data_IF_896071088834
#
_entry.id   IF_896071088834
#
_cell.length_a   1.000
_cell.length_b   1.000
_cell.length_c   1.000
_cell.angle_alpha   90.00
_cell.angle_beta   90.00
_cell.angle_gamma   90.00
#
_symmetry.space_group_name_H-M   'P 1'
#
loop_
_entity.id
_entity.type
_entity.pdbx_description
1 polymer ?
#
# COMPACT_ATOMS: atom_id res chain seq x y z
N UNK A 1 -54.41 18.98 36.02
CA UNK A 1 -53.22 18.54 35.78
C UNK A 1 -52.95 16.88 35.72
N UNK A 2 -54.04 16.17 35.85
CA UNK A 2 -54.37 14.96 35.45
C UNK A 2 -54.12 14.45 34.04
N UNK A 3 -54.83 15.03 33.39
CA UNK A 3 -55.03 14.44 31.67
C UNK A 3 -54.22 14.34 31.04
N UNK A 4 -52.81 15.07 31.11
CA UNK A 4 -51.67 15.28 30.46
C UNK A 4 -50.67 14.16 31.06
N UNK A 5 -50.18 13.32 32.34
CA UNK A 5 -49.79 12.29 32.59
C UNK A 5 -50.71 11.28 32.26
N UNK A 6 -52.01 10.67 32.18
CA UNK A 6 -52.03 9.71 31.51
C UNK A 6 -51.96 9.73 30.13
N UNK A 7 -52.22 10.61 29.57
CA UNK A 7 -51.79 10.81 27.41
C UNK A 7 -50.21 10.43 27.39
N UNK A 8 -49.07 10.40 28.56
CA UNK A 8 -47.84 9.89 27.97
C UNK A 8 -47.76 8.90 28.33
N UNK A 9 -48.27 8.67 29.97
CA UNK A 9 -48.15 7.01 29.95
C UNK A 9 -48.57 5.89 28.96
N UNK A 10 -50.03 6.45 27.99
CA UNK A 10 -50.44 5.78 27.24
C UNK A 10 -49.54 5.31 25.96
N UNK A 11 -48.93 6.17 25.73
CA UNK A 11 -47.88 6.60 24.56
C UNK A 11 -46.78 5.64 25.07
N UNK A 12 -45.84 5.92 25.96
CA UNK A 12 -44.90 4.90 26.12
C UNK A 12 -45.24 3.68 26.50
N UNK A 13 -46.38 2.96 27.12
CA UNK A 13 -47.23 1.27 26.51
C UNK A 13 -47.15 1.10 24.81
N UNK A 14 -47.77 2.41 24.57
CA UNK A 14 -47.96 1.88 23.01
C UNK A 14 -46.08 1.38 22.53
N UNK A 15 -45.41 1.99 22.93
CA UNK A 15 -43.87 2.42 22.58
C UNK A 15 -43.52 0.77 22.64
N UNK A 16 -43.81 0.31 24.10
CA UNK A 16 -42.98 -0.97 24.73
C UNK A 16 -43.73 -1.94 24.00
N UNK A 17 -45.09 -2.12 23.15
CA UNK A 17 -45.26 -2.91 22.81
C UNK A 17 -45.70 -3.75 21.10
N UNK A 18 -44.28 -2.84 20.38
CA UNK A 18 -44.32 -2.93 19.17
C UNK A 18 -42.75 -3.88 18.75
N UNK A 19 -43.34 -5.27 19.18
CA UNK A 19 -42.23 -6.72 19.15
C UNK A 19 -42.02 -6.78 17.62
N UNK A 20 -41.10 -5.89 16.84
CA UNK A 20 -40.45 -6.45 15.68
C UNK A 20 -40.55 -7.70 15.45
N UNK A 21 -41.10 -8.21 14.43
CA UNK A 21 -41.24 -9.99 13.95
C UNK A 21 -40.29 -9.93 13.05
N UNK A 22 -38.99 -9.80 13.46
CA UNK A 22 -38.07 -10.36 12.50
C UNK A 22 -37.75 -11.90 12.86
N UNK A 23 -38.60 -12.76 11.93
CA UNK A 23 -38.71 -14.23 11.90
C UNK A 23 -37.25 -14.45 11.23
N UNK A 24 -35.96 -14.24 11.65
CA UNK A 24 -34.59 -14.95 10.96
C UNK A 24 -34.66 -16.44 11.90
N UNK A 25 -34.41 -17.27 11.26
CA UNK A 25 -34.07 -18.74 12.07
C UNK A 25 -32.94 -19.28 11.19
N UNK A 26 -31.46 -19.07 12.04
CA UNK A 26 -30.39 -19.08 11.65
C UNK A 26 -29.66 -20.52 11.54
N UNK A 27 -31.27 -21.40 11.45
CA UNK A 27 -30.89 -22.75 11.95
C UNK A 27 -31.52 -23.81 10.27
N UNK A 28 -32.23 -23.45 9.52
CA UNK A 28 -32.67 -23.75 8.14
C UNK A 28 -31.15 -23.64 7.42
N UNK A 29 -30.57 -24.69 7.80
CA UNK A 29 -29.88 -25.29 6.82
C UNK A 29 -30.20 -25.97 5.11
N UNK A 30 -29.88 -25.37 3.97
CA UNK A 30 -30.45 -26.58 2.84
C UNK A 30 -29.92 -27.56 3.40
N UNK A 31 -31.05 -28.62 2.62
CA UNK A 31 -30.51 -30.57 3.09
C UNK A 31 -29.85 -30.86 1.83
N UNK A 32 -28.71 -30.52 1.38
CA UNK A 32 -27.70 -31.63 0.71
C UNK A 32 -26.72 -32.05 1.49
N UNK A 33 -27.00 -33.16 1.63
CA UNK A 33 -25.93 -34.10 2.52
C UNK A 33 -24.78 -34.81 1.78
N UNK A 34 -23.80 -33.93 2.58
CA UNK A 34 -22.26 -34.58 2.75
C UNK A 34 -22.72 -35.95 3.76
N UNK A 35 -23.16 -36.50 3.63
CA UNK A 35 -22.87 -37.81 4.84
C UNK A 35 -22.24 -38.91 4.16
N UNK A 36 -21.07 -38.92 4.79
CA UNK A 36 -20.11 -39.85 4.29
C UNK A 36 -20.69 -41.61 3.92
N UNK A 37 -20.27 -41.89 2.87
CA UNK A 37 -20.68 -43.31 2.51
C UNK A 37 -18.72 -43.66 2.37
N UNK A 38 -18.12 -44.16 3.18
CA UNK A 38 -17.38 -44.90 2.46
C UNK A 38 -17.57 -46.79 2.22
N UNK A 39 -17.89 -45.94 0.47
CA UNK A 39 -17.77 -47.86 -0.26
C UNK A 39 -16.86 -47.62 -1.30
N UNK A 40 -16.11 -48.31 -1.30
CA UNK A 40 -15.19 -48.53 -2.29
C UNK A 40 -14.00 -47.59 -2.92
N UNK A 41 -12.62 -47.86 -2.89
CA UNK A 41 -11.39 -47.60 -3.46
C UNK A 41 -11.73 -47.77 -4.83
N UNK A 42 -13.14 -46.61 -5.18
CA UNK A 42 -13.08 -46.44 -6.94
C UNK A 42 -11.92 -45.75 -7.25
N UNK A 43 -10.54 -46.19 -7.71
CA UNK A 43 -9.47 -45.55 -7.85
C UNK A 43 -9.51 -44.20 -8.92
N UNK A 44 -9.97 -42.96 -8.29
CA UNK A 44 -9.93 -41.88 -9.14
C UNK A 44 -9.16 -41.40 -9.85
N UNK A 45 -9.49 -41.84 -11.33
CA UNK A 45 -8.74 -41.09 -12.03
C UNK A 45 -8.79 -39.82 -12.47
N UNK A 46 -7.71 -39.25 -11.80
CA UNK A 46 -7.82 -37.77 -11.91
C UNK A 46 -7.21 -37.45 -13.25
N UNK A 47 -8.05 -37.08 -14.46
CA UNK A 47 -8.18 -36.92 -15.89
C UNK A 47 -7.30 -36.04 -15.94
N UNK A 48 -5.87 -35.86 -16.33
CA UNK A 48 -5.23 -34.06 -15.83
C UNK A 48 -5.75 -33.22 -16.58
N UNK A 49 -6.53 -33.56 -17.57
CA UNK A 49 -7.14 -32.77 -18.76
C UNK A 49 -8.70 -32.16 -18.91
N UNK A 50 -9.33 -33.09 -17.24
CA UNK A 50 -10.36 -32.54 -17.14
C UNK A 50 -10.14 -31.31 -16.00
N UNK A 51 -11.36 -30.53 -15.86
CA UNK A 51 -10.81 -29.55 -14.99
C UNK A 51 -11.40 -29.98 -13.74
N UNK A 52 -10.78 -30.03 -12.33
CA UNK A 52 -11.12 -30.48 -11.27
C UNK A 52 -12.04 -29.67 -10.60
N UNK A 53 -12.09 -28.34 -11.07
CA UNK A 53 -13.18 -27.25 -10.04
C UNK A 53 -14.32 -26.98 -10.47
N UNK A 54 -14.98 -27.54 -11.81
CA UNK A 54 -15.97 -26.89 -12.53
C UNK A 54 -16.46 -26.00 -13.14
N UNK A 55 -14.83 -25.37 -13.55
CA UNK A 55 -15.35 -24.08 -13.61
C UNK A 55 -15.39 -23.34 -15.10
N UNK A 56 -17.03 -22.76 -15.38
CA UNK A 56 -17.13 -23.07 -16.90
C UNK A 56 -16.08 -22.32 -17.55
N UNK A 57 -16.01 -22.60 -18.85
CA UNK A 57 -14.76 -22.38 -19.67
C UNK A 57 -14.95 -21.21 -19.80
N UNK A 58 -15.95 -20.35 -19.92
CA UNK A 58 -15.74 -18.94 -20.16
C UNK A 58 -15.55 -18.07 -18.97
N UNK A 59 -15.30 -18.47 -17.36
CA UNK A 59 -15.06 -18.40 -16.22
C UNK A 59 -14.14 -18.33 -16.06
N UNK A 60 -13.23 -19.79 -16.33
CA UNK A 60 -11.84 -19.41 -16.40
C UNK A 60 -11.21 -18.04 -16.86
N UNK A 61 -10.14 -17.71 -16.32
CA UNK A 61 -9.46 -16.74 -16.57
C UNK A 61 -8.32 -17.70 -17.86
N UNK A 62 -9.32 -16.64 -19.20
CA UNK A 62 -8.45 -16.38 -20.38
C UNK A 62 -7.34 -16.08 -20.48
N UNK A 63 -6.07 -16.84 -20.31
CA UNK A 63 -4.57 -17.02 -20.36
C UNK A 63 -4.05 -15.90 -19.41
N UNK A 64 -3.37 -16.16 -18.89
CA UNK A 64 -2.54 -15.57 -17.72
C UNK A 64 -1.71 -14.40 -18.67
N UNK A 65 -1.00 -14.58 -20.05
CA UNK A 65 -0.70 -13.43 -20.98
C UNK A 65 -1.74 -12.01 -21.42
N UNK A 66 -2.97 -12.52 -20.99
CA UNK A 66 -4.12 -11.54 -21.07
C UNK A 66 -4.23 -10.73 -19.98
N UNK A 67 -4.14 -11.30 -18.74
CA UNK A 67 -3.91 -10.60 -17.68
C UNK A 67 -3.05 -9.37 -17.14
N UNK A 68 -1.85 -9.29 -17.75
CA UNK A 68 -1.07 -8.21 -17.42
C UNK A 68 -1.47 -7.69 -18.61
N UNK A 69 -1.90 -7.46 -19.92
CA UNK A 69 -2.49 -6.64 -20.71
C UNK A 69 -3.76 -6.16 -20.32
N UNK A 70 -4.99 -6.74 -19.51
CA UNK A 70 -5.48 -6.33 -19.10
C UNK A 70 -5.44 -5.11 -17.90
N UNK A 71 -4.77 -5.39 -16.86
CA UNK A 71 -4.26 -5.07 -15.85
C UNK A 71 -3.25 -3.88 -16.19
N UNK A 72 -3.38 -3.66 -17.06
CA UNK A 72 -2.37 -2.34 -17.64
C UNK A 72 -3.63 -1.10 -18.28
N UNK A 73 -4.78 -1.85 -18.75
CA UNK A 73 -5.50 -1.15 -18.92
C UNK A 73 -6.39 -0.49 -17.99
N UNK A 74 -6.49 -0.68 -17.18
CA UNK A 74 -7.45 -0.76 -16.02
C UNK A 74 -6.84 -0.44 -14.90
N UNK A 75 -5.16 0.00 -14.76
CA UNK A 75 -4.98 -0.12 -13.17
C UNK A 75 -4.46 1.99 -13.53
N UNK A 76 -4.76 2.13 -14.88
CA UNK A 76 -4.38 3.42 -15.37
C UNK A 76 -2.74 3.96 -14.93
N UNK A 77 -2.30 3.08 -15.28
CA UNK A 77 -0.54 2.83 -15.14
C UNK A 77 0.10 2.36 -16.55
N UNK A 78 0.63 3.25 -17.28
CA UNK A 78 1.56 2.37 -18.16
C UNK A 78 2.03 1.55 -17.33
N UNK A 79 2.18 0.15 -18.13
CA UNK A 79 2.95 -1.37 -17.50
C UNK A 79 4.18 -0.64 -18.49
N UNK A 80 4.73 -0.19 -18.37
CA UNK A 80 6.42 0.10 -18.83
C UNK A 80 6.77 -1.52 -18.74
N UNK A 81 6.91 -2.13 -19.87
CA UNK A 81 7.66 -2.94 -20.11
C UNK A 81 9.03 -3.10 -19.36
N UNK A 82 9.07 -4.94 -18.82
CA UNK A 82 10.24 -5.12 -17.41
C UNK A 82 11.52 -4.18 -17.52
N UNK A 83 11.31 -3.95 -19.08
CA UNK A 83 13.19 -3.42 -19.25
C UNK A 83 13.18 -2.36 -19.90
N UNK A 84 12.51 -1.16 -19.11
CA UNK A 84 13.36 0.23 -19.41
C UNK A 84 14.73 0.90 -19.01
N UNK A 85 16.00 0.05 -19.47
CA UNK A 85 17.90 0.97 -19.03
C UNK A 85 17.46 2.10 -18.55
N UNK A 86 17.25 1.36 -17.13
CA UNK A 86 17.50 2.90 -15.69
C UNK A 86 19.58 3.57 -16.20
N UNK A 87 19.29 4.69 -17.18
CA UNK A 87 20.22 5.35 -17.73
C UNK A 87 21.07 5.85 -16.59
N UNK A 88 20.16 5.89 -15.09
CA UNK A 88 20.86 6.87 -14.11
C UNK A 88 21.20 6.24 -13.15
N UNK A 89 22.71 6.02 -12.93
CA UNK A 89 23.00 5.52 -11.65
C UNK A 89 22.41 5.86 -10.68
N UNK A 90 22.34 5.64 -9.30
CA UNK A 90 21.64 5.96 -8.22
C UNK A 90 22.66 6.12 -7.02
N UNK A 91 24.01 4.63 -7.45
CA UNK A 91 24.58 4.24 -5.88
C UNK A 91 25.54 5.52 -5.77
N UNK A 92 25.68 5.58 -4.79
CA UNK A 92 26.79 6.48 -4.33
C UNK A 92 26.13 7.30 -2.77
N UNK A 93 26.93 8.22 -3.29
CA UNK A 93 26.53 9.32 -2.18
C UNK A 93 25.99 10.84 -2.24
N UNK A 94 25.09 10.86 -1.22
CA UNK A 94 24.17 12.46 -1.80
C UNK A 94 23.86 13.21 -0.76
N UNK A 95 24.08 14.27 -1.17
CA UNK A 95 23.96 15.73 -0.01
C UNK A 95 22.57 16.11 -0.58
N UNK A 96 21.06 16.48 0.65
CA UNK A 96 19.78 17.02 0.02
C UNK A 96 19.80 17.74 0.92
N UNK A 97 19.30 19.23 0.19
CA UNK A 97 19.01 20.22 1.47
C UNK A 97 17.43 19.85 0.85
N UNK A 98 16.72 20.36 2.44
CA UNK A 98 15.42 20.21 2.67
C UNK A 98 14.72 21.97 3.20
N UNK A 99 13.78 22.20 2.33
CA UNK A 99 13.23 23.29 2.17
C UNK A 99 11.82 23.26 2.78
N UNK A 100 10.91 24.28 3.04
CA UNK A 100 9.25 24.24 3.70
C UNK A 100 9.52 24.16 4.83
N UNK A 101 8.55 22.77 4.91
CA UNK A 101 7.72 22.76 6.52
C UNK A 101 9.08 21.92 8.34
N UNK A 102 9.70 21.68 7.24
CA UNK A 102 11.15 20.93 7.78
C UNK A 102 12.42 21.41 7.25
N UNK A 103 13.02 22.41 7.69
CA UNK A 103 14.23 23.05 7.06
C UNK A 103 15.47 22.46 7.38
N UNK A 104 16.14 21.95 6.35
CA UNK A 104 17.52 21.31 6.89
C UNK A 104 18.27 20.31 5.58
N UNK A 105 18.97 19.47 6.04
CA UNK A 105 20.12 18.36 4.85
C UNK A 105 19.64 17.34 5.70
N UNK A 106 20.35 16.30 4.74
CA UNK A 106 19.58 14.95 4.33
C UNK A 106 21.00 14.45 3.79
N UNK A 107 22.15 13.87 4.63
CA UNK A 107 23.00 12.79 3.66
C UNK A 107 22.38 11.22 3.79
N UNK A 108 22.57 10.82 2.51
CA UNK A 108 22.69 9.44 2.17
C UNK A 108 23.62 8.60 1.45
N UNK A 109 23.95 7.23 1.85
CA UNK A 109 24.30 6.81 1.25
C UNK A 109 23.52 5.40 0.23
N UNK A 110 23.06 5.57 -0.69
CA UNK A 110 22.21 4.90 -1.93
C UNK A 110 23.01 3.65 -2.31
N UNK A 111 22.18 2.43 -2.44
CA UNK A 111 22.62 1.18 -3.23
C UNK A 111 21.56 0.87 -4.50
N UNK A 112 21.44 0.34 -5.71
CA UNK A 112 20.46 0.53 -6.44
C UNK A 112 20.82 -1.05 -6.74
N UNK A 113 19.82 -1.77 -7.16
CA UNK A 113 19.41 -2.94 -7.71
C UNK A 113 18.16 -2.90 -8.70
N UNK A 114 18.14 -3.03 -9.93
CA UNK A 114 17.16 -3.08 -10.97
C UNK A 114 16.56 -1.45 -10.28
N UNK A 115 15.22 -1.51 -10.66
CA UNK A 115 14.20 -0.82 -9.82
C UNK A 115 14.41 -0.50 -8.69
N UNK A 116 14.94 -1.48 -7.78
CA UNK A 116 14.86 -1.43 -6.20
C UNK A 116 15.91 -0.05 -6.03
N UNK A 117 15.55 0.67 -4.91
CA UNK A 117 17.00 1.55 -4.05
C UNK A 117 16.35 1.36 -2.49
N UNK A 118 17.65 1.33 -1.99
CA UNK A 118 17.78 1.74 -0.49
C UNK A 118 19.02 1.70 0.13
N UNK A 119 18.80 2.14 1.23
CA UNK A 119 20.26 2.52 2.01
C UNK A 119 19.86 3.24 3.19
N UNK A 120 21.09 3.91 3.42
CA UNK A 120 20.82 4.86 5.06
C UNK A 120 21.41 5.91 5.10
N UNK A 121 21.09 6.85 6.10
CA UNK A 121 22.38 7.97 5.92
C UNK A 121 21.82 8.69 7.34
N UNK A 122 21.75 10.39 7.60
CA UNK A 122 21.10 11.07 8.36
C UNK A 122 20.70 12.24 7.75
N UNK A 123 19.68 12.99 9.12
CA UNK A 123 19.07 13.79 8.24
C UNK A 123 19.56 15.28 9.78
N UNK A 124 20.06 16.46 9.77
CA UNK A 124 20.12 17.65 10.25
C UNK A 124 18.89 18.74 10.13
N UNK A 125 18.14 18.54 11.36
CA UNK A 125 17.24 19.62 11.06
C UNK A 125 17.33 20.19 12.52
N UNK A 126 17.09 21.66 12.05
CA UNK A 126 17.14 22.63 13.29
C UNK A 126 17.93 22.40 14.67
N UNK A 127 19.28 21.94 14.62
CA UNK A 127 19.99 22.05 15.51
C UNK A 127 20.07 20.26 15.58
N UNK A 128 19.37 19.46 15.27
CA UNK A 128 19.50 17.99 15.89
C UNK A 128 19.76 16.60 14.56
N UNK A 129 20.58 16.08 14.85
CA UNK A 129 20.83 14.58 13.77
C UNK A 129 20.32 14.11 14.72
N UNK A 130 19.63 12.96 13.17
CA UNK A 130 19.24 11.61 13.86
C UNK A 130 19.58 10.72 12.55
N UNK A 131 19.80 9.19 12.55
CA UNK A 131 19.91 8.56 11.43
C UNK A 131 18.56 8.36 10.81
N UNK A 132 18.86 7.86 9.33
CA UNK A 132 17.89 7.46 8.85
C UNK A 132 18.10 6.14 7.82
N UNK A 133 17.07 5.03 8.03
CA UNK A 133 16.97 4.43 6.75
C UNK A 133 16.42 4.68 5.69
N UNK A 134 16.32 3.99 4.22
CA UNK A 134 15.94 4.47 2.99
C UNK A 134 15.47 3.43 2.59
N UNK A 135 14.14 3.53 1.66
CA UNK A 135 13.66 2.52 1.12
C UNK A 135 13.08 3.15 -0.32
N UNK A 136 12.86 2.48 -1.63
CA UNK A 136 12.61 2.91 -2.64
C UNK A 136 12.86 2.28 -3.88
N UNK A 137 12.16 3.28 -4.80
CA UNK A 137 12.43 2.85 -6.24
C UNK A 137 12.12 3.90 -7.10
N UNK A 138 13.05 3.60 -8.76
CA UNK A 138 12.35 4.66 -9.55
C UNK A 138 12.02 4.13 -10.60
N UNK A 139 11.39 4.98 -11.58
CA UNK A 139 10.59 4.64 -12.71
C UNK A 139 10.99 5.67 -14.12
N UNK A 140 11.67 5.40 -14.96
CA UNK A 140 12.39 6.56 -15.95
C UNK A 140 12.95 7.13 -14.94
N UNK A 141 12.79 8.79 -15.23
CA UNK A 141 13.53 9.66 -14.32
C UNK A 141 13.37 10.31 -13.27
N UNK A 142 12.40 9.34 -12.58
CA UNK A 142 11.51 9.32 -11.34
C UNK A 142 12.63 8.41 -9.89
N UNK A 143 12.43 8.97 -8.96
CA UNK A 143 13.33 8.59 -7.73
C UNK A 143 11.43 8.52 -6.62
N UNK A 144 11.55 7.44 -6.10
CA UNK A 144 10.29 7.58 -5.39
C UNK A 144 10.97 6.98 -4.20
N UNK A 145 10.95 7.82 -2.34
CA UNK A 145 11.92 6.84 -1.44
C UNK A 145 11.33 7.80 -0.52
N UNK A 146 10.91 6.52 0.36
CA UNK A 146 10.63 6.35 1.93
C UNK A 146 12.00 6.33 2.98
N UNK A 147 12.07 7.16 3.57
CA UNK A 147 12.95 7.53 4.82
C UNK A 147 12.28 7.15 6.34
N UNK A 148 13.07 6.16 6.86
CA UNK A 148 12.40 5.97 8.58
C UNK A 148 13.67 6.59 9.19
N UNK A 149 13.33 7.52 10.45
CA UNK A 149 13.84 7.86 11.33
C UNK A 149 13.04 6.90 12.73
N UNK A 150 13.77 5.66 12.70
CA UNK A 150 12.92 4.87 13.76
C UNK A 150 13.37 5.08 14.87
N UNK A 151 13.78 6.51 15.71
CA UNK A 151 14.34 6.55 16.99
C UNK A 151 13.03 7.67 17.15
N UNK A 152 12.73 8.03 16.02
CA UNK A 152 11.94 9.73 16.39
C UNK A 152 10.23 9.15 15.84
N UNK A 153 10.47 7.94 15.16
CA UNK A 153 9.28 7.52 14.20
C UNK A 153 8.70 8.55 13.41
N UNK A 154 9.64 8.55 12.51
CA UNK A 154 9.37 10.30 11.56
C UNK A 154 9.37 8.74 10.15
N UNK A 155 8.30 9.37 9.40
CA UNK A 155 8.75 8.68 7.26
C UNK A 155 8.43 10.26 6.97
N UNK A 156 9.75 10.35 5.67
CA UNK A 156 9.54 11.05 4.94
C UNK A 156 9.17 10.62 3.60
N UNK A 157 8.31 10.81 2.91
CA UNK A 157 8.11 9.80 1.64
C UNK A 157 8.41 11.31 0.61
N UNK A 158 9.40 11.12 -0.27
CA UNK A 158 10.11 11.89 -1.36
C UNK A 158 9.83 11.09 -2.62
N UNK A 159 9.34 12.51 -3.74
CA UNK A 159 8.43 12.22 -5.24
C UNK A 159 10.08 13.16 -5.98
N UNK A 160 11.48 12.61 -6.16
CA UNK A 160 12.17 12.96 -6.82
C UNK A 160 12.33 12.65 -8.74
N UNK A 161 12.78 14.02 -8.84
CA UNK A 161 13.42 13.83 -10.33
C UNK A 161 14.69 13.13 -10.68
N UNK A 162 15.55 12.68 -11.02
CA UNK A 162 16.28 12.04 -11.32
C UNK A 162 17.29 12.75 -12.19
N UNK A 163 18.45 14.01 -12.14
CA UNK A 163 19.43 14.21 -13.31
C UNK A 163 20.93 13.99 -13.45
N UNK A 164 21.10 12.92 -13.81
CA UNK A 164 22.63 12.89 -13.94
C UNK A 164 23.38 12.66 -12.68
N UNK A 165 23.66 13.87 -11.65
CA UNK A 165 24.54 13.96 -10.41
C UNK A 165 23.61 14.83 -9.47
N UNK A 166 22.18 14.75 -10.04
CA UNK A 166 21.08 15.90 -8.85
C UNK A 166 19.43 15.14 -9.01
N UNK A 167 18.99 15.59 -7.66
CA UNK A 167 17.87 15.00 -7.50
C UNK A 167 17.16 16.63 -6.97
N UNK A 168 15.74 16.60 -7.17
CA UNK A 168 15.32 17.52 -7.11
C UNK A 168 13.90 17.00 -6.86
N UNK A 169 12.62 17.71 -6.16
CA UNK A 169 11.49 17.69 -5.91
C UNK A 169 10.74 17.63 -4.68
N UNK A 170 9.80 17.11 -4.30
CA UNK A 170 9.08 17.11 -3.14
C UNK A 170 9.33 15.73 -1.99
N UNK A 171 8.56 16.34 -0.58
CA UNK A 171 8.55 15.51 0.22
C UNK A 171 7.33 16.24 1.07
N UNK A 172 6.43 14.84 1.93
CA UNK A 172 5.77 15.20 2.34
C UNK A 172 6.46 14.34 4.04
N UNK A 173 6.16 14.50 5.24
CA UNK A 173 6.78 13.82 6.23
C UNK A 173 5.92 13.91 7.24
N UNK A 174 5.79 12.90 8.38
CA UNK A 174 4.89 12.25 9.17
C UNK A 174 4.93 11.87 10.66
N UNK A 175 4.80 12.17 11.19
CA UNK A 175 4.99 11.09 12.74
C UNK A 175 4.11 10.60 13.12
N UNK A 176 4.12 10.10 14.63
CA UNK A 176 3.69 9.44 15.00
C UNK A 176 1.93 9.67 15.96
N UNK A 177 2.42 11.26 15.57
CA UNK A 177 0.81 11.86 16.31
C UNK A 177 0.20 11.91 15.26
N UNK A 178 0.63 11.95 14.09
CA UNK A 178 -0.51 12.51 13.10
C UNK A 178 -0.59 14.07 12.42
N UNK A 179 1.21 14.46 12.73
CA UNK A 179 1.09 15.52 11.89
C UNK A 179 2.02 15.76 11.04
N UNK A 180 1.87 16.42 9.87
CA UNK A 180 2.27 16.57 8.49
C UNK A 180 2.85 17.47 8.21
N UNK A 181 4.16 17.60 7.61
CA UNK A 181 5.11 18.54 6.44
C UNK A 181 4.92 18.18 4.95
N UNK A 182 5.28 19.33 4.82
CA UNK A 182 5.75 18.99 3.36
C UNK A 182 6.81 20.71 2.63
N UNK A 183 7.36 19.97 1.64
CA UNK A 183 8.46 21.00 1.44
C UNK A 183 8.90 20.17 -0.09
N UNK A 184 10.06 21.14 -0.31
CA UNK A 184 10.90 20.20 -1.78
C UNK A 184 12.12 19.82 -1.02
N UNK A 185 12.99 19.53 -1.91
CA UNK A 185 14.41 18.69 -1.76
C UNK A 185 15.09 18.83 -2.91
N UNK A 186 16.64 19.45 -2.62
CA UNK A 186 16.94 19.88 -3.80
C UNK A 186 18.43 19.25 -3.67
N UNK A 187 19.29 18.64 -4.33
CA UNK A 187 21.24 18.47 -4.01
C UNK A 187 21.62 17.12 -4.87
N UNK A 188 23.04 17.46 -4.71
CA UNK A 188 23.69 16.50 -5.82
C UNK A 188 24.48 15.46 -4.68
N UNK A 189 24.83 14.65 -5.98
CA UNK A 189 26.15 13.29 -5.66
C UNK A 189 27.29 14.17 -4.80
N UNK A 190 27.79 13.70 -3.70
CA UNK A 190 28.91 13.94 -2.93
C UNK A 190 29.88 13.34 -3.99
N UNK A 191 31.08 14.18 -4.27
CA UNK A 191 32.12 13.55 -4.35
C UNK A 191 33.03 12.28 -3.79
N UNK A 192 33.59 11.80 -3.81
CA UNK A 192 34.61 10.91 -2.97
C UNK A 192 35.81 11.50 -3.19
N UNK A 193 36.21 12.31 -1.80
CA UNK A 193 37.80 13.74 -1.91
C UNK A 193 38.52 11.81 -1.69
N UNK A 194 39.57 11.49 -2.27
CA UNK A 194 40.48 10.70 -2.51
C UNK A 194 41.18 11.12 -1.71
#
# INVERSE_FOLDING_TARGET
MINKLIIAWAVLVLCLTMQAQAQYDPLEMPADMRRTESSDAEKVIIDPYADPLGIDALMRQIDPHHTSEYLDKISGREYLSPFISISQELQGYWTLDLFGGMPGRMDLMLVQNRDAVFGRGSISLAGGFSSLSASGWTAKDLLYLDLVDVEAMMLYRCSLTMSKDFLSGSYNAYDAQGRSWSGTLQGGRRAMDQ
#
